data_IF_372593549819
#
_entry.id   IF_372593549819
#
_cell.length_a   1.000
_cell.length_b   1.000
_cell.length_c   1.000
_cell.angle_alpha   90.00
_cell.angle_beta   90.00
_cell.angle_gamma   90.00
#
_symmetry.space_group_name_H-M   'P 1'
#
loop_
_entity.id
_entity.type
_entity.pdbx_description
1 polymer ?
#
# COMPACT_ATOMS: atom_id res chain seq x y z
N UNK A 1 51.26 -4.81 -3.00
CA UNK A 1 50.31 -4.57 -3.70
C UNK A 1 49.86 -3.24 -3.23
N UNK A 2 49.50 -2.44 -4.14
CA UNK A 2 49.36 -0.35 -3.94
C UNK A 2 47.98 -0.74 -3.47
N UNK A 3 47.67 0.04 -2.28
CA UNK A 3 46.05 0.59 -2.13
C UNK A 3 45.64 1.15 -2.94
N UNK A 4 44.84 1.40 -3.46
CA UNK A 4 44.16 2.68 -4.29
C UNK A 4 43.42 2.96 -3.33
N UNK A 5 44.31 4.66 -3.63
CA UNK A 5 43.88 6.01 -2.96
C UNK A 5 42.65 6.59 -3.62
N UNK A 6 41.19 6.54 -3.51
CA UNK A 6 39.96 6.97 -3.97
C UNK A 6 40.12 8.50 -3.48
N UNK A 7 40.44 9.60 -3.85
CA UNK A 7 40.69 11.18 -3.88
C UNK A 7 39.19 11.35 -4.24
N UNK A 8 38.24 10.98 -3.56
CA UNK A 8 36.95 11.04 -3.57
C UNK A 8 36.67 12.44 -3.08
N UNK A 9 36.27 13.54 -4.17
CA UNK A 9 36.10 14.86 -3.82
C UNK A 9 34.33 14.87 -3.03
N UNK A 10 34.61 14.96 -1.98
CA UNK A 10 33.40 15.30 -1.35
C UNK A 10 33.04 16.54 -1.25
N UNK A 11 32.06 16.67 -1.58
CA UNK A 11 30.49 18.19 -1.64
C UNK A 11 30.45 18.05 -0.41
N UNK A 12 30.30 19.39 -0.12
CA UNK A 12 29.82 19.57 1.53
C UNK A 12 28.49 20.40 1.57
N UNK A 13 28.70 21.80 0.54
CA UNK A 13 27.61 22.15 0.36
C UNK A 13 27.66 22.88 -1.38
N UNK A 14 26.75 23.13 -2.16
CA UNK A 14 26.62 23.18 -3.44
C UNK A 14 25.45 24.64 -3.37
N UNK A 15 25.69 25.77 -3.94
CA UNK A 15 24.82 26.62 -4.08
C UNK A 15 24.00 26.63 -6.04
N UNK A 16 22.80 27.12 -5.78
CA UNK A 16 21.78 26.39 -6.99
C UNK A 16 20.73 27.79 -6.75
N UNK A 17 20.65 28.60 -8.08
CA UNK A 17 19.15 29.23 -8.31
C UNK A 17 19.13 29.86 -6.46
N UNK A 18 20.07 30.70 -5.74
CA UNK A 18 19.78 31.45 -4.75
C UNK A 18 20.13 30.85 -3.24
N UNK A 19 19.63 29.42 -3.57
CA UNK A 19 19.39 28.52 -2.35
C UNK A 19 21.16 27.39 -1.95
N UNK A 20 21.28 27.26 -0.85
CA UNK A 20 22.42 26.27 -0.47
C UNK A 20 21.68 24.79 -0.01
N UNK A 21 22.51 23.53 -0.95
CA UNK A 21 22.33 22.65 -0.75
C UNK A 21 23.30 22.26 -0.21
N UNK A 22 22.84 21.69 1.50
CA UNK A 22 23.83 20.79 1.84
C UNK A 22 23.86 19.38 1.56
N UNK A 23 24.66 18.87 2.66
CA UNK A 23 25.11 17.70 2.11
C UNK A 23 24.15 16.44 2.60
N UNK A 24 23.60 16.57 3.21
CA UNK A 24 22.39 15.22 3.23
C UNK A 24 21.69 15.63 2.25
N UNK A 25 21.24 16.60 1.51
CA UNK A 25 20.42 16.75 0.28
C UNK A 25 20.85 16.63 -0.77
N UNK A 26 22.71 16.61 -1.15
CA UNK A 26 23.61 16.27 -2.16
C UNK A 26 23.34 14.53 -2.09
N UNK A 27 23.30 13.87 -0.64
CA UNK A 27 23.31 12.77 -0.50
C UNK A 27 22.73 12.10 0.41
N UNK A 28 20.98 12.43 -0.64
CA UNK A 28 20.07 12.04 0.28
C UNK A 28 19.90 10.32 -0.42
N UNK A 29 20.12 9.69 0.86
CA UNK A 29 19.32 8.23 1.20
C UNK A 29 18.10 7.96 0.56
N UNK A 30 17.98 8.08 -0.65
CA UNK A 30 16.77 8.14 -1.06
C UNK A 30 15.09 6.79 -1.04
N UNK A 31 15.76 5.70 -0.17
CA UNK A 31 15.46 4.41 0.62
C UNK A 31 14.63 4.93 1.72
N UNK A 32 15.46 5.49 2.65
CA UNK A 32 15.40 6.15 3.61
C UNK A 32 14.04 7.16 3.73
N UNK A 33 14.29 8.07 2.56
CA UNK A 33 13.54 9.11 2.39
C UNK A 33 11.97 8.48 1.79
N UNK A 34 11.87 7.45 1.00
CA UNK A 34 10.76 6.73 0.43
C UNK A 34 10.40 6.08 1.63
N UNK A 35 10.49 5.29 2.68
CA UNK A 35 10.33 5.04 3.94
C UNK A 35 9.83 5.74 4.95
N UNK A 36 10.03 7.02 5.26
CA UNK A 36 9.71 8.56 6.01
C UNK A 36 8.82 8.77 5.40
N UNK A 37 8.72 9.12 3.80
CA UNK A 37 7.06 9.26 3.00
C UNK A 37 6.03 8.54 3.58
N UNK A 38 6.09 6.73 3.43
CA UNK A 38 4.98 6.13 3.51
C UNK A 38 4.99 6.34 4.84
N UNK A 39 5.63 6.62 5.91
CA UNK A 39 5.32 6.36 7.12
C UNK A 39 4.08 7.59 7.31
N UNK A 40 4.64 8.97 7.16
CA UNK A 40 4.07 10.14 7.46
C UNK A 40 2.80 10.23 6.76
N UNK A 41 2.32 9.34 5.94
CA UNK A 41 1.17 8.91 4.73
C UNK A 41 0.37 7.90 5.92
N UNK A 42 0.57 7.05 6.38
CA UNK A 42 0.08 6.31 7.15
C UNK A 42 -0.68 7.16 8.55
N UNK A 43 0.70 7.60 8.53
CA UNK A 43 0.28 8.72 9.93
C UNK A 43 -0.91 9.60 9.99
N UNK A 44 -0.71 10.42 8.50
CA UNK A 44 -1.69 11.19 8.23
C UNK A 44 -3.23 10.36 7.53
N UNK A 45 -3.29 9.36 7.24
CA UNK A 45 -4.43 8.82 7.17
C UNK A 45 -5.00 8.25 9.04
N UNK A 46 -4.24 8.01 9.98
CA UNK A 46 -4.60 7.81 10.93
C UNK A 46 -5.66 8.91 11.47
N UNK A 47 -4.66 9.73 11.04
CA UNK A 47 -5.86 11.12 11.82
C UNK A 47 -6.73 11.04 11.41
N UNK A 48 -7.10 11.40 9.64
CA UNK A 48 -8.18 11.70 8.89
C UNK A 48 -9.64 10.79 9.77
N UNK A 49 -9.12 9.30 9.77
CA UNK A 49 -9.92 8.61 10.49
C UNK A 49 -10.68 8.65 11.67
N UNK A 50 -9.82 9.46 12.33
CA UNK A 50 -10.25 9.86 13.91
C UNK A 50 -11.10 11.02 13.79
N UNK A 51 -11.11 11.82 12.87
CA UNK A 51 -11.32 13.31 12.58
C UNK A 51 -13.10 13.57 12.46
N UNK A 52 -14.22 14.70 13.00
CA UNK A 52 -15.38 13.82 13.10
C UNK A 52 -16.26 14.57 11.37
N UNK A 53 -15.62 14.51 10.29
CA UNK A 53 -15.55 14.60 9.16
C UNK A 53 -15.53 13.47 8.33
N UNK A 54 -16.49 13.62 7.07
CA UNK A 54 -16.26 12.29 6.02
C UNK A 54 -15.82 13.06 4.78
N UNK A 55 -14.16 12.26 4.06
CA UNK A 55 -14.07 12.92 2.82
C UNK A 55 -14.37 11.56 1.85
N UNK A 56 -14.76 12.09 0.62
CA UNK A 56 -15.64 11.18 -0.03
C UNK A 56 -14.93 10.70 -1.01
N UNK A 57 -13.24 10.89 -1.00
CA UNK A 57 -12.50 10.44 -2.03
C UNK A 57 -11.51 9.36 -0.86
N UNK A 58 -11.91 9.28 -0.26
CA UNK A 58 -11.41 7.99 1.00
C UNK A 58 -12.52 7.11 1.63
N UNK A 59 -13.55 6.97 0.62
CA UNK A 59 -14.86 6.11 0.75
C UNK A 59 -14.52 4.52 0.80
N UNK A 60 -13.50 4.13 0.16
CA UNK A 60 -13.16 2.57 0.02
C UNK A 60 -11.87 2.43 1.38
N UNK A 61 -11.65 3.59 1.50
CA UNK A 61 -10.15 2.99 2.46
C UNK A 61 -11.01 3.58 4.56
N UNK A 62 -12.45 4.11 4.16
CA UNK A 62 -13.36 4.51 5.40
C UNK A 62 -14.02 2.40 5.71
N UNK A 63 -14.38 2.55 4.68
CA UNK A 63 -14.75 0.31 4.62
C UNK A 63 -13.74 -0.49 4.98
N UNK A 64 -12.55 -0.28 4.28
CA UNK A 64 -11.86 -1.39 4.70
C UNK A 64 -11.33 -0.99 6.15
N UNK A 65 -11.55 0.49 7.05
CA UNK A 65 -10.52 0.43 8.57
C UNK A 65 -11.96 -0.40 8.52
N UNK A 66 -13.13 0.11 8.61
CA UNK A 66 -13.72 -0.83 9.54
C UNK A 66 -14.56 -2.00 9.34
N UNK A 67 -14.08 -2.65 8.01
CA UNK A 67 -14.24 -3.90 8.29
C UNK A 67 -12.99 -4.81 8.86
N UNK A 68 -11.86 -4.33 8.64
CA UNK A 68 -10.85 -4.89 9.60
C UNK A 68 -10.73 -4.61 11.16
N UNK A 69 -11.40 -3.54 11.55
CA UNK A 69 -11.75 -3.36 12.93
C UNK A 69 -13.08 -4.32 13.55
N UNK A 70 -14.16 -4.82 12.63
CA UNK A 70 -15.05 -5.91 12.69
C UNK A 70 -14.78 -6.95 12.95
N UNK A 71 -13.70 -7.49 12.22
CA UNK A 71 -13.06 -9.16 11.81
C UNK A 71 -11.84 -9.00 13.23
N UNK A 72 -11.41 -7.90 13.34
CA UNK A 72 -10.72 -7.70 15.01
C UNK A 72 -12.28 -7.91 16.52
N UNK A 73 -12.48 -7.45 16.42
CA UNK A 73 -13.62 -7.41 17.31
C UNK A 73 -14.81 -9.36 17.36
N UNK A 74 -14.89 -9.57 16.03
CA UNK A 74 -15.37 -10.53 16.00
C UNK A 74 -14.15 -11.60 16.36
N UNK A 75 -12.60 -11.60 16.40
CA UNK A 75 -12.01 -12.49 16.92
C UNK A 75 -11.59 -12.52 18.15
N UNK A 76 -11.50 -11.45 19.08
CA UNK A 76 -11.34 -11.13 20.17
C UNK A 76 -12.79 -11.85 20.77
N UNK A 77 -14.00 -11.38 20.58
CA UNK A 77 -15.26 -11.83 21.11
C UNK A 77 -15.26 -13.26 21.25
N UNK A 78 -15.26 -14.20 19.87
CA UNK A 78 -15.32 -15.89 19.21
C UNK A 78 -14.23 -16.46 19.57
N UNK A 79 -13.21 -16.06 18.91
CA UNK A 79 -11.96 -16.61 18.92
C UNK A 79 -11.77 -17.42 17.69
N UNK A 80 -12.94 -17.50 17.32
CA UNK A 80 -12.90 -18.28 15.83
C UNK A 80 -13.28 -16.96 14.75
N UNK A 81 -12.12 -17.13 13.86
CA UNK A 81 -11.53 -16.07 12.68
C UNK A 81 -13.00 -16.53 11.72
N UNK A 82 -14.41 -15.92 11.60
CA UNK A 82 -15.30 -16.07 10.58
C UNK A 82 -14.86 -16.00 9.25
N UNK A 83 -14.32 -16.37 8.28
CA UNK A 83 -14.01 -15.93 7.13
C UNK A 83 -15.03 -14.20 6.78
N UNK A 84 -14.76 -13.50 6.50
CA UNK A 84 -15.28 -12.22 5.62
C UNK A 84 -15.89 -12.62 5.21
N UNK A 85 -17.64 -12.48 5.08
CA UNK A 85 -18.71 -12.52 3.85
C UNK A 85 -17.96 -12.19 2.29
N UNK A 86 -17.52 -13.11 1.92
CA UNK A 86 -17.53 -13.35 -0.07
C UNK A 86 -18.71 -12.66 -0.56
N UNK A 87 -18.15 -11.28 -0.80
CA UNK A 87 -18.96 -10.74 -1.93
C UNK A 87 -20.52 -10.85 -2.18
N UNK A 88 -21.24 -10.33 -1.59
CA UNK A 88 -22.60 -10.22 -1.91
C UNK A 88 -22.61 -9.65 -3.54
N UNK A 89 -22.82 -11.00 -4.23
CA UNK A 89 -22.97 -10.82 -5.65
C UNK A 89 -24.64 -9.99 -5.67
N UNK A 90 -24.69 -8.73 -6.64
CA UNK A 90 -25.60 -8.45 -7.18
C UNK A 90 -26.64 -9.88 -7.52
N UNK A 91 -27.62 -10.82 -7.29
CA UNK A 91 -28.79 -11.60 -7.88
C UNK A 91 -29.81 -10.66 -8.91
N UNK A 92 -28.61 -10.96 -9.91
CA UNK A 92 -29.82 -10.75 -11.11
C UNK A 92 -29.96 -12.12 -12.00
N UNK A 93 -31.59 -12.24 -11.70
CA UNK A 93 -32.00 -13.38 -12.14
C UNK A 93 -31.95 -13.92 -13.42
N UNK A 94 -32.19 -15.45 -13.22
CA UNK A 94 -31.86 -15.69 -14.36
C UNK A 94 -32.66 -16.16 -15.55
N UNK A 95 -32.08 -15.84 -16.71
CA UNK A 95 -32.78 -17.51 -18.01
C UNK A 95 -31.36 -17.62 -18.59
N UNK A 96 -31.84 -19.44 -18.40
CA UNK A 96 -31.06 -20.21 -19.10
C UNK A 96 -31.38 -20.31 -20.55
N UNK A 97 -30.84 -21.31 -21.30
CA UNK A 97 -29.37 -21.18 -22.28
C UNK A 97 -29.53 -21.37 -23.86
N UNK A 98 -28.40 -21.59 -24.22
CA UNK A 98 -28.06 -22.28 -25.32
C UNK A 98 -26.26 -22.44 -25.52
N UNK A 99 -26.23 -23.58 -26.17
CA UNK A 99 -25.29 -24.44 -26.02
C UNK A 99 -23.67 -24.67 -26.97
N UNK A 100 -22.69 -24.78 -26.86
CA UNK A 100 -21.66 -25.12 -27.35
C UNK A 100 -20.89 -24.81 -27.74
N UNK A 101 -18.82 -24.52 -27.65
CA UNK A 101 -18.56 -25.90 -27.21
C UNK A 101 -16.72 -25.11 -26.73
N UNK A 102 -16.24 -25.90 -26.32
CA UNK A 102 -14.62 -26.18 -26.37
C UNK A 102 -13.70 -24.97 -25.96
N UNK A 103 -12.76 -25.23 -25.32
CA UNK A 103 -11.51 -25.63 -24.97
C UNK A 103 -10.16 -24.68 -25.28
N UNK A 104 -9.65 -23.69 -24.75
CA UNK A 104 -8.16 -24.41 -24.57
C UNK A 104 -7.45 -23.22 -23.08
N UNK A 105 -6.52 -24.44 -22.49
CA UNK A 105 -6.06 -24.18 -20.95
C UNK A 105 -4.89 -23.00 -20.86
N UNK A 106 -4.89 -22.04 -19.88
CA UNK A 106 -4.09 -22.07 -18.39
C UNK A 106 -2.89 -21.06 -19.00
N UNK A 107 -2.65 -19.83 -18.22
CA UNK A 107 -1.54 -20.35 -17.03
C UNK A 107 -2.05 -18.84 -16.04
N UNK A 108 -2.12 -19.80 -14.62
CA UNK A 108 -2.87 -19.05 -13.73
C UNK A 108 -1.47 -18.20 -12.85
N UNK A 109 -1.24 -16.95 -12.59
CA UNK A 109 -0.88 -16.58 -11.19
C UNK A 109 -0.68 -17.00 -10.00
N UNK A 110 -1.69 -18.00 -9.47
CA UNK A 110 -2.09 -18.58 -8.50
C UNK A 110 -0.91 -19.28 -7.89
N UNK A 111 0.40 -19.05 -7.78
CA UNK A 111 1.51 -19.71 -7.32
C UNK A 111 2.29 -18.82 -6.07
N UNK A 112 2.04 -17.55 -5.80
CA UNK A 112 3.53 -16.84 -5.50
C UNK A 112 3.01 -16.43 -4.34
N UNK A 113 2.22 -16.73 -3.46
CA UNK A 113 1.98 -16.55 -2.22
C UNK A 113 1.47 -18.01 -1.03
N UNK A 114 2.46 -18.69 -1.34
CA UNK A 114 2.27 -20.00 -0.69
C UNK A 114 3.22 -19.91 0.24
#
# INVERSE_FOLDING_TARGET
GITPIESLIRINYAWSDGEIISEDLLYMDMDKFKQDFTKAYREALGILFEMPFFSEDMTDDYIRKATSEAILLNAIIFGEGIQAPSHVEPKVEEKEPEEEEEEEEEVGIGGLFG
#
